data_IF_020097111676
#
_entry.id   IF_020097111676
#
_cell.length_a   1.000
_cell.length_b   1.000
_cell.length_c   1.000
_cell.angle_alpha   90.00
_cell.angle_beta   90.00
_cell.angle_gamma   90.00
#
_symmetry.space_group_name_H-M   'P 1'
#
loop_
_entity.id
_entity.type
_entity.pdbx_description
1 polymer ?
#
# COMPACT_ATOMS: atom_id res chain seq x y z
N UNK A 1 16.69 -0.53 3.15
CA UNK A 1 17.97 0.15 4.05
C UNK A 1 18.80 -0.07 4.32
N UNK A 2 18.80 -1.20 5.95
CA UNK A 2 19.24 -2.02 6.25
C UNK A 2 21.14 -1.91 5.82
N UNK A 3 20.33 -3.12 4.42
CA UNK A 3 21.56 -4.17 3.90
C UNK A 3 22.45 -3.15 3.46
N UNK A 4 21.84 -1.83 2.51
CA UNK A 4 23.12 -1.21 2.09
C UNK A 4 23.73 -0.38 2.74
N UNK A 5 23.21 0.04 4.37
CA UNK A 5 24.43 0.89 5.37
C UNK A 5 25.14 -0.38 5.76
N UNK A 6 24.85 -1.58 6.01
CA UNK A 6 25.71 -2.35 6.33
C UNK A 6 27.08 -2.73 5.12
N UNK A 7 26.84 -2.89 4.48
CA UNK A 7 27.58 -3.01 3.20
C UNK A 7 28.53 -1.97 2.72
N UNK A 8 28.12 -0.95 3.22
CA UNK A 8 28.85 0.40 3.35
C UNK A 8 30.00 0.19 4.56
N UNK A 9 29.28 0.05 5.61
CA UNK A 9 30.68 -0.42 6.64
C UNK A 9 31.67 -1.19 6.44
N UNK A 10 31.50 -2.57 5.84
CA UNK A 10 32.09 -3.82 5.36
C UNK A 10 33.22 -3.17 4.29
N UNK A 11 32.48 -2.39 3.25
CA UNK A 11 33.57 -1.56 2.11
C UNK A 11 34.84 -1.11 3.16
N UNK A 12 34.04 0.10 4.00
CA UNK A 12 35.03 0.75 4.93
C UNK A 12 36.25 0.55 5.96
N UNK A 13 35.35 -0.76 6.12
CA UNK A 13 36.08 -1.65 6.95
C UNK A 13 37.61 -2.48 5.99
N UNK A 14 37.07 -3.13 4.84
CA UNK A 14 37.95 -3.48 4.46
C UNK A 14 39.40 -2.21 3.67
N UNK A 15 38.69 -1.38 3.21
CA UNK A 15 39.68 -0.26 2.94
C UNK A 15 40.36 -0.16 3.85
N UNK A 16 39.70 0.37 5.03
CA UNK A 16 40.99 0.34 6.42
C UNK A 16 41.87 -0.64 6.84
N UNK A 17 41.25 -2.11 6.85
CA UNK A 17 42.02 -3.17 6.92
C UNK A 17 43.53 -2.86 5.98
N UNK A 18 43.50 -2.32 4.74
CA UNK A 18 43.78 -2.38 3.41
C UNK A 18 45.17 -1.37 3.82
N UNK A 19 45.03 -0.25 4.23
CA UNK A 19 45.50 0.70 4.31
C UNK A 19 46.65 0.74 5.65
N UNK A 20 46.32 0.32 6.87
CA UNK A 20 47.33 -0.42 7.99
C UNK A 20 48.27 -1.21 7.47
N UNK A 21 50.08 -1.01 7.77
CA UNK A 21 50.76 -1.49 7.53
C UNK A 21 50.83 -2.36 9.35
N UNK A 22 50.49 -3.57 8.93
CA UNK A 22 50.77 -4.50 9.63
C UNK A 22 52.44 -5.03 9.58
N UNK A 23 52.85 -5.88 10.87
CA UNK A 23 54.07 -6.71 10.90
C UNK A 23 53.91 -8.11 9.74
N UNK A 24 54.95 -8.14 9.15
CA UNK A 24 54.67 -9.43 8.51
C UNK A 24 53.96 -10.69 9.23
N UNK A 25 54.57 -11.03 10.54
CA UNK A 25 53.61 -12.14 11.23
C UNK A 25 52.01 -12.00 11.23
N UNK A 26 51.77 -10.92 10.69
CA UNK A 26 50.05 -10.75 11.01
C UNK A 26 49.77 -10.39 9.48
N UNK A 27 50.05 -10.42 8.50
CA UNK A 27 49.96 -10.58 6.95
C UNK A 27 49.06 -10.94 6.14
N UNK A 28 48.99 -12.84 6.89
CA UNK A 28 47.98 -13.80 6.55
C UNK A 28 46.81 -13.16 6.82
N UNK A 29 46.49 -12.95 8.29
CA UNK A 29 45.22 -12.37 9.02
C UNK A 29 44.87 -11.76 8.45
N UNK A 30 45.82 -10.38 8.26
CA UNK A 30 45.21 -9.48 7.81
C UNK A 30 44.81 -9.47 6.17
N UNK A 31 44.66 -10.06 5.30
CA UNK A 31 44.82 -10.60 3.64
C UNK A 31 43.04 -11.58 4.65
N UNK A 32 43.12 -12.55 5.13
CA UNK A 32 41.99 -13.32 5.28
C UNK A 32 40.86 -12.72 5.59
N UNK A 33 41.13 -11.25 6.56
CA UNK A 33 40.49 -10.82 7.26
C UNK A 33 39.88 -9.25 6.09
N UNK A 34 40.62 -9.12 5.33
CA UNK A 34 39.90 -8.25 4.26
C UNK A 34 39.21 -8.60 3.30
N UNK A 35 39.64 -9.96 2.82
CA UNK A 35 38.62 -11.18 1.78
C UNK A 35 37.51 -11.44 2.35
N UNK A 36 37.60 -11.53 3.71
CA UNK A 36 36.26 -11.80 4.74
C UNK A 36 34.90 -10.69 4.63
N UNK A 37 35.89 -9.16 4.84
CA UNK A 37 35.15 -8.08 4.84
C UNK A 37 34.24 -7.78 3.29
N UNK A 38 35.22 -7.97 2.63
CA UNK A 38 34.68 -7.99 1.03
C UNK A 38 33.56 -8.78 0.90
N UNK A 39 33.99 -10.33 0.98
CA UNK A 39 32.83 -11.37 1.07
C UNK A 39 31.57 -10.99 1.98
N UNK A 40 31.35 -10.82 2.91
CA UNK A 40 30.12 -10.21 3.73
C UNK A 40 29.67 -8.93 3.07
N UNK A 41 30.27 -7.83 2.61
CA UNK A 41 30.09 -6.76 2.07
C UNK A 41 29.02 -7.71 0.70
N UNK A 42 29.66 -8.21 -0.23
CA UNK A 42 28.76 -8.67 -1.24
C UNK A 42 27.72 -9.23 -0.79
N UNK A 43 27.65 -9.71 -0.42
CA UNK A 43 26.49 -10.63 0.35
C UNK A 43 25.14 -9.96 1.33
N UNK A 44 25.68 -9.25 2.13
CA UNK A 44 24.76 -8.01 2.02
C UNK A 44 24.46 -7.25 1.27
N UNK A 45 25.29 -7.10 0.43
CA UNK A 45 24.64 -5.72 -1.09
C UNK A 45 24.09 -6.32 -1.44
N UNK A 46 23.86 -7.60 -1.97
CA UNK A 46 22.73 -8.64 -2.42
C UNK A 46 21.33 -8.86 -1.99
N UNK A 47 21.76 -9.20 -0.84
CA UNK A 47 20.52 -9.64 -0.10
C UNK A 47 19.87 -8.27 0.30
N UNK A 48 20.28 -7.32 0.37
CA UNK A 48 19.90 -6.59 0.43
C UNK A 48 19.10 -5.32 -0.88
N UNK A 49 19.54 -6.13 -2.13
CA UNK A 49 19.21 -5.30 -3.12
C UNK A 49 17.60 -6.27 -3.62
N UNK A 50 17.23 -7.41 -2.87
CA UNK A 50 16.00 -8.58 -3.58
C UNK A 50 14.87 -7.81 -2.04
N UNK A 51 13.96 -8.08 -2.41
CA UNK A 51 12.65 -8.06 -1.42
C UNK A 51 11.81 -9.05 -1.76
N UNK A 52 11.17 -9.51 -1.22
CA UNK A 52 10.04 -10.26 -1.78
C UNK A 52 8.34 -9.63 -1.53
N UNK A 53 7.53 -10.07 -2.09
CA UNK A 53 6.17 -10.02 -2.35
C UNK A 53 5.20 -10.28 -2.21
N UNK A 54 4.15 -10.43 -1.20
CA UNK A 54 3.21 -11.41 -0.59
C UNK A 54 1.97 -11.53 -1.65
N UNK A 55 1.69 -12.96 -1.39
CA UNK A 55 0.03 -12.73 -2.30
C UNK A 55 -0.76 -11.93 -1.46
N UNK A 56 -1.74 -11.11 -2.01
CA UNK A 56 -2.67 -10.14 -2.19
C UNK A 56 -1.93 -9.12 -2.00
N UNK A 57 -0.63 -8.40 -2.37
CA UNK A 57 -0.39 -7.15 -2.46
C UNK A 57 0.37 -6.75 -3.62
N UNK A 58 0.28 -5.31 -3.89
CA UNK A 58 1.41 -4.86 -4.91
C UNK A 58 2.54 -4.08 -3.83
N UNK A 59 3.74 -3.87 -5.19
CA UNK A 59 4.66 -2.89 -4.78
C UNK A 59 4.82 -1.46 -5.41
N UNK A 60 4.98 -0.58 -5.27
CA UNK A 60 5.56 0.06 -5.74
C UNK A 60 6.95 0.65 -5.38
N UNK A 61 7.52 0.65 -6.07
CA UNK A 61 8.76 0.36 -6.15
C UNK A 61 10.14 1.64 -6.46
N UNK A 62 10.82 2.45 -5.68
CA UNK A 62 11.43 3.35 -6.38
C UNK A 62 12.98 2.95 -6.12
N UNK A 63 14.04 2.48 -6.67
CA UNK A 63 15.32 2.34 -6.54
C UNK A 63 15.91 3.70 -6.07
N UNK A 64 16.84 3.89 -5.90
CA UNK A 64 17.80 4.84 -5.25
C UNK A 64 18.15 5.76 -6.15
N UNK A 65 18.30 5.16 -8.03
CA UNK A 65 18.07 5.70 -9.15
C UNK A 65 17.16 6.73 -9.63
N UNK A 66 15.96 6.38 -8.54
CA UNK A 66 14.84 7.22 -8.92
C UNK A 66 13.62 6.42 -10.15
N UNK A 67 14.11 5.61 -10.45
CA UNK A 67 13.61 4.56 -11.35
C UNK A 67 12.05 4.16 -10.54
N UNK A 68 11.02 4.32 -11.43
CA UNK A 68 9.52 3.44 -10.36
C UNK A 68 9.34 2.42 -11.32
N UNK A 69 9.05 1.22 -10.33
CA UNK A 69 8.49 0.36 -11.38
C UNK A 69 7.06 -0.36 -10.25
N UNK A 70 6.50 -0.85 -10.83
CA UNK A 70 5.70 -2.03 -10.24
C UNK A 70 5.89 -3.27 -10.05
N UNK A 71 5.63 -4.04 -9.06
CA UNK A 71 5.67 -5.33 -8.39
C UNK A 71 4.28 -5.84 -8.46
N UNK A 72 3.39 -6.79 -9.42
CA UNK A 72 1.99 -7.16 -9.62
C UNK A 72 2.12 -8.81 -8.69
N UNK A 73 2.92 -9.12 -8.78
CA UNK A 73 3.03 -10.75 -9.24
C UNK A 73 3.48 -11.02 -7.84
N UNK A 74 3.14 -12.46 -7.21
CA UNK A 74 3.48 -12.81 -6.20
C UNK A 74 5.25 -12.92 -6.22
N UNK A 75 6.41 -13.45 -4.98
CA UNK A 75 7.70 -13.13 -5.49
C UNK A 75 8.63 -12.37 -5.37
N UNK A 76 10.15 -13.16 -5.55
CA UNK A 76 11.05 -12.03 -5.49
C UNK A 76 11.27 -10.90 -6.59
N UNK A 77 11.57 -9.86 -6.15
CA UNK A 77 11.92 -8.64 -7.21
C UNK A 77 12.97 -8.11 -6.66
N UNK A 78 13.67 -7.28 -7.25
CA UNK A 78 14.66 -6.31 -7.29
C UNK A 78 14.37 -5.19 -6.79
N UNK A 79 14.39 -4.87 -5.80
CA UNK A 79 13.97 -3.41 -4.92
C UNK A 79 15.30 -2.36 -5.36
N UNK A 80 16.24 -2.64 -5.90
CA UNK A 80 17.56 -1.67 -6.18
C UNK A 80 18.34 -0.72 -4.46
N UNK A 81 18.05 -1.21 -3.69
CA UNK A 81 18.56 -0.69 -2.57
C UNK A 81 17.50 0.93 -2.35
N UNK A 82 16.66 0.55 -2.89
CA UNK A 82 15.52 1.78 -2.66
C UNK A 82 14.64 1.78 -1.90
N UNK A 83 13.44 1.67 -1.92
CA UNK A 83 12.24 1.72 -0.91
C UNK A 83 11.20 1.21 -2.06
N UNK A 84 10.49 0.40 -1.26
CA UNK A 84 8.91 -0.17 -1.72
C UNK A 84 8.04 0.19 -0.50
N UNK A 85 7.15 0.43 -1.33
CA UNK A 85 5.83 0.65 -0.82
C UNK A 85 4.55 -0.29 -1.17
N UNK A 86 3.61 -1.45 0.24
CA UNK A 86 3.25 -2.01 -0.06
C UNK A 86 1.58 -1.72 -0.33
N UNK A 87 0.79 -2.10 -1.33
CA UNK A 87 -0.44 -1.46 -1.29
C UNK A 87 -0.95 -3.01 -1.66
N UNK A 88 -2.57 -3.16 -0.71
CA UNK A 88 -3.30 -4.88 -0.76
C UNK A 88 -3.87 -4.35 -2.28
N UNK A 89 -4.10 -5.63 -2.73
CA UNK A 89 -4.92 -5.73 -4.24
C UNK A 89 -5.98 -5.29 -3.93
N UNK A 90 -6.89 -4.79 -2.44
CA UNK A 90 -8.45 -4.97 -2.59
C UNK A 90 -8.48 -4.16 -1.34
N UNK A 91 -8.64 -2.65 -1.60
CA UNK A 91 -9.29 -1.94 -0.17
C UNK A 91 -10.86 -2.41 0.46
N UNK A 92 -11.29 -2.54 1.84
CA UNK A 92 -12.65 -2.38 1.84
C UNK A 92 -12.66 -1.25 2.51
N UNK A 93 -13.64 -0.67 2.36
CA UNK A 93 -14.53 1.08 3.41
C UNK A 93 -15.45 0.40 3.82
N UNK A 94 -15.38 0.25 4.91
CA UNK A 94 -17.34 0.08 5.76
C UNK A 94 -17.43 1.07 6.92
N UNK A 95 -18.59 1.89 6.83
CA UNK A 95 -19.56 2.25 7.38
C UNK A 95 -20.08 1.23 8.49
N UNK A 96 -19.86 0.95 9.42
CA UNK A 96 -20.31 -0.17 10.45
C UNK A 96 -19.79 0.31 11.95
N UNK A 97 -21.05 -0.30 12.48
CA UNK A 97 -20.86 -0.80 14.29
C UNK A 97 -19.83 -1.62 14.53
N UNK A 98 -19.48 -2.76 13.52
CA UNK A 98 -18.91 -3.62 13.75
C UNK A 98 -17.76 -3.70 13.47
N UNK A 99 -16.56 -3.16 14.32
CA UNK A 99 -15.62 -3.38 14.16
C UNK A 99 -14.35 -4.47 13.61
N UNK A 100 -15.18 -5.52 13.77
CA UNK A 100 -14.74 -6.99 13.44
C UNK A 100 -14.87 -7.60 12.02
N UNK A 101 -15.18 -6.30 11.62
CA UNK A 101 -15.99 -6.39 9.86
C UNK A 101 -14.80 -6.10 8.51
N UNK A 102 -13.30 -6.58 8.86
CA UNK A 102 -12.34 -6.88 8.37
C UNK A 102 -11.36 -5.94 7.30
N UNK A 103 -12.14 -4.59 7.55
CA UNK A 103 -12.12 -3.76 6.41
C UNK A 103 -10.41 -3.04 6.54
N UNK A 104 -9.96 -2.22 5.11
CA UNK A 104 -8.89 -1.41 5.76
C UNK A 104 -8.85 -0.17 5.95
N UNK A 105 -10.62 0.04 6.05
CA UNK A 105 -11.51 1.45 7.09
C UNK A 105 -11.96 1.21 7.41
N UNK A 106 -12.40 1.16 8.87
CA UNK A 106 -13.84 1.11 9.09
C UNK A 106 -14.08 2.28 10.08
N UNK A 107 -15.14 2.96 9.74
CA UNK A 107 -15.83 4.01 10.45
C UNK A 107 -17.03 3.60 11.28
N UNK A 108 -18.03 4.38 11.96
CA UNK A 108 -19.71 4.08 12.30
C UNK A 108 -20.23 4.32 11.34
N UNK A 109 -21.65 3.89 11.48
CA UNK A 109 -22.75 4.33 10.37
C UNK A 109 -22.75 5.60 10.36
N UNK A 110 -22.58 5.66 8.62
CA UNK A 110 -23.16 7.02 8.30
C UNK A 110 -24.35 7.66 8.32
N UNK A 111 -24.23 9.01 8.76
CA UNK A 111 -26.00 9.71 8.89
C UNK A 111 -26.16 10.69 7.49
N UNK A 112 -27.17 9.76 7.36
CA UNK A 112 -27.83 10.91 5.87
C UNK A 112 -28.94 11.59 6.16
N UNK A 113 -29.86 12.30 4.76
CA UNK A 113 -30.78 12.81 5.32
C UNK A 113 -31.70 12.58 4.14
N UNK A 114 -32.33 11.79 4.38
CA UNK A 114 -33.80 11.78 2.96
C UNK A 114 -34.24 13.06 2.58
N UNK A 115 -34.67 12.57 1.30
CA UNK A 115 -36.02 13.51 0.44
C UNK A 115 -36.90 14.22 1.37
N UNK A 116 -37.47 13.24 2.24
CA UNK A 116 -38.42 14.18 3.18
C UNK A 116 -37.76 14.54 4.88
N UNK A 117 -36.66 14.84 5.01
CA UNK A 117 -35.65 15.69 5.68
C UNK A 117 -35.91 14.63 7.01
N UNK A 118 -36.08 13.67 6.95
CA UNK A 118 -35.71 12.48 7.99
C UNK A 118 -34.30 12.38 8.24
N UNK A 119 -33.34 11.60 9.20
CA UNK A 119 -31.92 11.31 9.17
C UNK A 119 -32.18 10.08 9.31
N UNK A 120 -31.41 8.84 9.04
CA UNK A 120 -31.14 7.67 9.15
C UNK A 120 -29.77 7.34 8.87
N UNK A 121 -29.32 5.87 9.82
CA UNK A 121 -28.26 5.83 10.11
C UNK A 121 -27.67 4.61 8.85
N UNK A 122 -26.93 4.81 8.32
CA UNK A 122 -26.56 3.68 6.80
C UNK A 122 -25.45 2.88 7.17
N UNK A 123 -25.33 1.57 6.76
CA UNK A 123 -24.21 0.82 7.35
C UNK A 123 -23.98 0.11 5.81
N UNK A 124 -23.01 0.31 5.70
CA UNK A 124 -22.31 -0.31 4.29
C UNK A 124 -20.51 -0.69 4.60
N UNK A 125 -20.53 -1.96 3.03
CA UNK A 125 -19.17 -2.13 3.03
C UNK A 125 -19.19 -2.11 2.04
N UNK A 126 -18.01 -1.42 0.82
CA UNK A 126 -17.57 -1.33 -0.40
C UNK A 126 -15.99 -1.63 -0.65
N UNK A 127 -15.92 -2.58 -1.31
CA UNK A 127 -14.46 -3.03 -1.88
C UNK A 127 -14.28 -2.58 -3.00
N UNK A 128 -12.94 -2.16 -3.09
CA UNK A 128 -12.43 -1.18 -4.10
C UNK A 128 -11.24 -2.44 -4.47
N UNK A 129 -10.94 -2.11 -5.67
CA UNK A 129 -9.74 -3.47 -6.64
C UNK A 129 -8.78 -2.10 -6.87
N UNK A 130 -7.66 -2.43 -6.42
CA UNK A 130 -6.66 -1.82 -6.66
C UNK A 130 -6.23 -1.72 -8.36
N UNK A 131 -5.63 -0.78 -9.23
CA UNK A 131 -5.77 -1.41 -10.60
C UNK A 131 -4.24 -2.03 -10.64
N UNK A 132 -4.89 -3.40 -11.62
CA UNK A 132 -3.99 -4.14 -11.95
C UNK A 132 -2.98 -3.83 -13.40
N UNK A 133 -3.07 -2.74 -13.48
CA UNK A 133 -1.85 -2.15 -14.70
C UNK A 133 -1.13 -1.73 -14.18
N UNK A 134 0.17 -1.90 -14.53
CA UNK A 134 1.32 -1.26 -13.92
C UNK A 134 1.47 0.18 -14.02
N UNK A 135 0.87 1.11 -15.24
CA UNK A 135 1.03 2.71 -15.81
C UNK A 135 -0.06 3.38 -14.71
N UNK A 136 -1.11 2.79 -14.30
CA UNK A 136 -1.62 3.13 -13.21
C UNK A 136 -1.85 2.96 -12.05
N UNK A 137 -1.09 2.07 -11.43
CA UNK A 137 -0.57 1.43 -10.43
C UNK A 137 0.34 2.64 -9.71
N UNK A 138 1.49 2.72 -10.90
CA UNK A 138 2.13 3.79 -10.69
C UNK A 138 1.70 5.06 -10.33
N UNK A 139 0.76 6.00 -11.27
CA UNK A 139 0.81 7.01 -10.69
C UNK A 139 -0.63 7.30 -10.02
N UNK A 140 -1.14 6.24 -9.53
CA UNK A 140 -1.92 6.39 -8.43
C UNK A 140 -0.85 6.17 -6.97
N UNK A 141 0.10 5.55 -6.85
CA UNK A 141 0.37 5.63 -5.94
C UNK A 141 1.89 7.03 -5.63
N UNK A 142 1.48 6.90 -6.94
CA UNK A 142 2.70 8.84 -6.73
C UNK A 142 1.59 10.16 -6.75
N UNK A 143 0.47 9.58 -6.60
CA UNK A 143 -0.72 10.91 -6.05
C UNK A 143 -0.92 10.92 -4.63
N UNK A 144 -1.17 9.63 -4.63
CA UNK A 144 -1.49 9.17 -2.95
C UNK A 144 -0.35 9.23 -1.90
N UNK A 145 0.54 8.02 -2.39
CA UNK A 145 1.59 7.58 -1.55
C UNK A 145 1.34 7.31 -0.08
N UNK A 146 0.35 6.95 0.52
CA UNK A 146 -0.08 5.84 1.11
C UNK A 146 -1.51 5.08 1.11
N UNK A 147 -1.75 4.43 2.01
CA UNK A 147 -3.06 3.59 1.82
C UNK A 147 -4.06 4.61 2.62
N UNK A 148 -3.28 5.20 3.73
CA UNK A 148 -4.38 6.07 4.15
C UNK A 148 -4.99 7.55 3.34
N UNK A 149 -4.21 7.96 2.78
CA UNK A 149 -4.51 8.95 2.10
C UNK A 149 -5.58 8.80 0.76
N UNK A 150 -5.01 7.67 0.41
CA UNK A 150 -6.08 7.18 -0.58
C UNK A 150 -7.30 7.16 0.39
N UNK A 151 -7.60 5.99 1.12
CA UNK A 151 -8.98 5.68 1.67
C UNK A 151 -9.79 6.99 2.45
N UNK A 152 -8.76 7.87 3.12
CA UNK A 152 -9.04 8.96 3.66
C UNK A 152 -9.83 10.48 2.55
N UNK A 153 -8.64 10.76 1.59
CA UNK A 153 -9.07 11.90 1.06
C UNK A 153 -9.78 11.56 -0.16
N UNK A 154 -10.27 10.45 -0.82
CA UNK A 154 -10.76 10.41 -2.00
C UNK A 154 -11.92 9.01 -1.82
N UNK A 155 -11.79 7.69 -1.11
CA UNK A 155 -12.90 6.67 -1.56
C UNK A 155 -13.58 6.85 0.14
N UNK A 156 -13.52 7.35 1.23
CA UNK A 156 -14.03 7.17 2.16
C UNK A 156 -15.70 8.50 1.66
N UNK A 157 -14.62 9.68 1.08
CA UNK A 157 -15.69 10.97 1.02
C UNK A 157 -16.60 10.72 -0.27
N UNK A 158 -15.86 10.07 -1.44
CA UNK A 158 -16.81 9.58 -2.71
C UNK A 158 -17.92 8.42 -2.42
N UNK A 159 -17.50 7.33 -1.44
CA UNK A 159 -18.37 6.31 -0.49
C UNK A 159 -19.87 7.36 -0.08
N UNK A 160 -19.23 7.93 0.43
CA UNK A 160 -19.76 9.17 1.90
C UNK A 160 -21.47 9.86 0.43
N UNK A 161 -20.30 10.76 -0.08
CA UNK A 161 -21.34 11.43 -1.43
C UNK A 161 -22.53 10.94 -2.27
N UNK A 162 -21.80 9.14 -2.66
CA UNK A 162 -22.87 8.51 -3.22
C UNK A 162 -23.95 8.14 -2.33
N UNK A 163 -23.77 7.73 -1.24
CA UNK A 163 -24.35 7.57 -0.12
C UNK A 163 -25.80 8.63 -0.17
N UNK A 164 -25.25 9.94 0.54
CA UNK A 164 -25.72 11.23 0.44
C UNK A 164 -26.95 11.96 -0.97
N UNK A 165 -26.17 11.36 -2.41
CA UNK A 165 -27.04 11.93 -3.22
C UNK A 165 -27.75 10.46 -3.78
N UNK A 166 -27.74 9.06 -3.20
CA UNK A 166 -28.78 8.41 -3.56
C UNK A 166 -29.94 8.21 -2.41
N UNK A 167 -29.47 9.17 -1.00
CA UNK A 167 -30.31 8.82 0.13
C UNK A 167 -31.19 10.18 -0.27
N UNK A 168 -30.78 11.28 -0.95
CA UNK A 168 -31.81 12.11 -1.30
C UNK A 168 -32.64 11.88 -2.15
N UNK A 169 -32.87 11.13 -3.07
CA UNK A 169 -34.16 10.74 -3.82
C UNK A 169 -34.80 10.13 -3.19
N UNK A 170 -34.91 9.15 -2.03
CA UNK A 170 -35.90 8.40 -1.25
C UNK A 170 -36.68 9.03 -0.20
N UNK A 171 -38.14 9.08 0.19
CA UNK A 171 -38.71 9.11 1.21
C UNK A 171 -37.91 7.90 2.11
N UNK A 172 -38.69 8.25 3.89
CA UNK A 172 -38.47 7.25 4.77
C UNK A 172 -39.40 5.72 4.82
N UNK A 173 -40.58 6.78 4.20
CA UNK A 173 -41.53 5.82 3.99
C UNK A 173 -41.27 4.30 2.71
N UNK A 174 -40.75 5.14 1.65
CA UNK A 174 -40.46 4.36 0.69
C UNK A 174 -38.91 3.70 1.22
N UNK A 175 -37.86 3.84 1.39
CA UNK A 175 -36.72 2.76 2.41
C UNK A 175 -37.21 1.89 3.17
N UNK A 176 -38.04 2.49 4.19
CA UNK A 176 -38.96 1.06 5.03
C UNK A 176 -39.54 0.58 4.74
N UNK A 177 -40.78 0.69 3.42
CA UNK A 177 -41.52 -0.43 3.08
C UNK A 177 -41.13 -1.16 2.49
N UNK A 178 -39.88 -1.49 1.83
CA UNK A 178 -39.46 -2.20 1.53
C UNK A 178 -39.28 -2.66 -0.37
N UNK A 179 -40.23 -1.79 -0.44
CA UNK A 179 -40.75 -1.59 -1.85
C UNK A 179 -39.18 -1.35 -2.89
N UNK A 180 -38.74 -0.60 -2.62
CA UNK A 180 -37.72 0.30 -3.00
C UNK A 180 -35.99 0.21 -2.38
N UNK A 181 -35.96 -0.52 -1.53
CA UNK A 181 -34.41 -0.89 -0.76
C UNK A 181 -34.17 -1.53 -1.99
N UNK A 182 -34.01 -2.85 -2.41
CA UNK A 182 -33.21 -3.32 -3.48
C UNK A 182 -32.58 -2.00 -4.23
N UNK A 183 -33.90 -1.38 -5.23
CA UNK A 183 -33.50 -0.17 -6.31
C UNK A 183 -32.74 0.96 -5.35
N UNK A 184 -32.54 1.26 -4.40
CA UNK A 184 -31.81 1.81 -3.86
C UNK A 184 -29.92 1.47 -3.18
N UNK A 185 -29.66 -0.12 -2.87
CA UNK A 185 -28.39 -0.74 -3.18
C UNK A 185 -28.26 -0.81 -4.70
N UNK A 186 -29.33 -1.22 -5.78
CA UNK A 186 -28.62 -0.93 -7.32
C UNK A 186 -27.91 0.59 -7.57
N UNK A 187 -28.81 1.42 -7.16
CA UNK A 187 -28.70 2.87 -7.52
C UNK A 187 -27.04 3.59 -7.12
N UNK A 188 -26.87 3.09 -5.41
CA UNK A 188 -25.63 3.07 -4.72
C UNK A 188 -24.51 2.10 -5.35
N UNK A 189 -24.62 1.66 -5.92
CA UNK A 189 -23.72 0.85 -6.74
C UNK A 189 -23.65 1.22 -7.49
N UNK A 190 -24.65 1.90 -8.81
CA UNK A 190 -24.70 2.65 -9.61
C UNK A 190 -23.51 3.86 -9.76
N UNK A 191 -23.66 4.63 -8.29
CA UNK A 191 -23.37 6.07 -8.27
C UNK A 191 -21.71 5.80 -7.75
N UNK A 192 -21.10 5.14 -7.71
CA UNK A 192 -20.16 4.16 -6.84
C UNK A 192 -19.15 4.38 -7.42
N UNK A 193 -18.05 5.45 -7.71
CA UNK A 193 -17.04 5.31 -8.97
C UNK A 193 -16.47 4.24 -8.67
N UNK A 194 -16.24 3.17 -10.29
CA UNK A 194 -15.67 3.07 -9.94
C UNK A 194 -13.88 3.10 -11.13
N UNK A 195 -12.78 2.32 -10.11
CA UNK A 195 -11.48 2.62 -10.36
C UNK A 195 -10.97 2.50 -11.82
N UNK A 196 -11.99 2.00 -12.69
CA UNK A 196 -12.03 1.74 -14.01
C UNK A 196 -12.69 2.93 -14.95
N UNK A 197 -12.64 3.84 -14.60
CA UNK A 197 -13.50 4.85 -15.56
C UNK A 197 -12.05 5.97 -15.43
#
# INVERSE_FOLDING_TARGET
>A
MGGLFLTVIFIFAAIVLSLIKFPAAVARTKKLATIGCLSAATVTGLLGAFSYNDAGFQQHVRTIFGTESAVLDTGWYFEGWGRSTSWPKFITVANTLNQDAGGSSITGPYRVRLADNWTGDVTQSTRFQIPTDAEQFIRMSQTFRSLDRLVNSTLMPDVNASIDSVANMYTMEEYYSGGKRDQFKTEFFDTVPSPEK
#
